data_IF_043393052596
#
_entry.id   IF_043393052596
#
_cell.length_a   1.000
_cell.length_b   1.000
_cell.length_c   1.000
_cell.angle_alpha   90.00
_cell.angle_beta   90.00
_cell.angle_gamma   90.00
#
_symmetry.space_group_name_H-M   'P 1'
#
loop_
_entity.id
_entity.type
_entity.pdbx_description
1 polymer ?
#
# COMPACT_ATOMS: atom_id res chain seq x y z
N UNK A 1 6.92 2.14 0.89
CA UNK A 1 8.09 2.92 1.74
C UNK A 1 7.69 3.24 3.49
N UNK A 2 6.54 3.91 3.30
CA UNK A 2 5.52 3.61 4.83
C UNK A 2 6.27 4.72 5.91
N UNK A 3 6.72 5.75 5.06
CA UNK A 3 7.42 6.47 6.16
C UNK A 3 6.66 7.92 6.68
N UNK A 4 5.36 8.41 5.94
CA UNK A 4 4.14 8.77 6.38
C UNK A 4 3.02 8.56 6.47
N UNK A 5 2.03 8.96 7.11
CA UNK A 5 0.94 8.62 6.68
C UNK A 5 -0.19 9.95 7.31
N UNK A 6 -1.45 10.22 6.68
CA UNK A 6 -2.61 11.46 6.78
C UNK A 6 -2.55 12.81 6.38
N UNK A 7 -0.43 13.69 6.38
CA UNK A 7 -0.15 14.85 5.89
C UNK A 7 -1.11 15.27 4.60
N UNK A 8 -1.35 16.36 4.87
CA UNK A 8 -2.58 16.61 3.25
C UNK A 8 -3.34 15.74 2.72
N UNK A 9 -3.75 15.01 4.04
CA UNK A 9 -5.20 14.23 3.05
C UNK A 9 -6.76 15.48 4.06
N UNK A 10 -7.66 14.37 4.15
CA UNK A 10 -8.16 13.10 2.97
C UNK A 10 -7.76 13.50 1.78
N UNK A 11 -7.92 12.60 0.95
CA UNK A 11 -8.17 12.44 -0.29
C UNK A 11 -9.25 12.37 -0.86
N UNK A 12 -10.15 13.17 -1.65
CA UNK A 12 -11.68 13.28 -2.03
C UNK A 12 -12.00 12.07 -3.07
N UNK A 13 -13.14 11.31 -2.93
CA UNK A 13 -12.95 9.98 -3.49
C UNK A 13 -12.70 10.48 -5.27
N UNK A 14 -13.42 11.50 -5.81
CA UNK A 14 -12.66 12.12 -7.11
C UNK A 14 -11.32 11.91 -7.13
N UNK A 15 -10.55 12.01 -6.62
CA UNK A 15 -9.00 11.94 -6.62
C UNK A 15 -8.98 9.95 -7.05
N UNK A 16 -9.65 9.25 -6.30
CA UNK A 16 -9.21 7.60 -6.28
C UNK A 16 -9.90 7.28 -7.92
N UNK A 17 -11.53 8.27 -8.54
CA UNK A 17 -11.72 7.52 -9.13
C UNK A 17 -10.60 7.68 -10.53
N UNK A 18 -10.71 9.02 -10.27
CA UNK A 18 -9.15 9.64 -11.41
C UNK A 18 -7.85 8.47 -11.65
N UNK A 19 -7.72 8.68 -10.37
CA UNK A 19 -6.57 7.69 -10.82
C UNK A 19 -6.10 6.41 -10.94
N UNK A 20 -7.30 5.57 -10.49
CA UNK A 20 -8.18 4.34 -10.82
C UNK A 20 -8.13 4.30 -12.35
N UNK A 21 -8.75 5.61 -13.28
CA UNK A 21 -9.39 5.77 -14.66
C UNK A 21 -7.60 5.70 -15.28
N UNK A 22 -6.74 6.26 -14.72
CA UNK A 22 -5.60 6.71 -15.27
C UNK A 22 -4.73 5.69 -15.08
N UNK A 23 -4.48 5.03 -14.61
CA UNK A 23 -3.70 3.63 -14.24
C UNK A 23 -3.83 2.52 -15.08
N UNK A 24 -5.79 2.47 -15.78
CA UNK A 24 -5.48 1.54 -16.49
C UNK A 24 -5.72 1.71 -17.50
N UNK A 25 -5.56 3.25 -18.31
CA UNK A 25 -4.86 3.78 -19.30
C UNK A 25 -3.34 3.59 -19.51
N UNK A 26 -2.59 3.91 -18.31
CA UNK A 26 -1.23 3.43 -18.67
C UNK A 26 -1.18 2.22 -18.23
N UNK A 27 -1.40 1.02 -17.79
CA UNK A 27 -1.44 -0.29 -18.45
C UNK A 27 -1.38 -0.82 -19.53
N UNK A 28 -2.74 -0.58 -19.90
CA UNK A 28 -3.04 -0.67 -21.14
C UNK A 28 -1.71 -0.30 -22.40
N UNK A 29 -1.50 1.01 -22.44
CA UNK A 29 -0.51 1.52 -23.06
C UNK A 29 0.70 0.48 -23.10
N UNK A 30 1.44 0.40 -21.48
CA UNK A 30 2.68 -0.38 -21.26
C UNK A 30 2.48 -1.79 -22.43
N UNK A 31 1.40 -2.64 -21.91
CA UNK A 31 1.50 -3.90 -22.47
C UNK A 31 0.78 -3.89 -24.38
N UNK A 32 0.24 -3.15 -24.65
CA UNK A 32 0.19 -2.68 -26.02
C UNK A 32 1.70 -2.54 -26.87
N UNK A 33 2.74 -1.93 -25.70
CA UNK A 33 4.40 -1.65 -26.39
C UNK A 33 5.06 -2.71 -25.87
N UNK A 34 4.65 -4.08 -25.25
CA UNK A 34 5.47 -4.84 -25.13
C UNK A 34 6.51 -4.59 -23.47
N UNK A 35 5.69 -3.83 -22.44
CA UNK A 35 6.61 -3.61 -21.84
C UNK A 35 6.39 -4.21 -20.42
N UNK A 36 6.96 -4.49 -19.61
CA UNK A 36 7.08 -4.61 -18.02
C UNK A 36 6.98 -4.05 -17.66
N UNK A 37 5.41 -3.72 -16.73
CA UNK A 37 5.32 -2.77 -15.75
C UNK A 37 5.69 -3.34 -14.38
N UNK A 38 6.30 -2.82 -13.38
CA UNK A 38 6.33 -2.74 -12.13
C UNK A 38 5.30 -2.59 -11.69
N UNK A 39 4.33 -3.63 -10.34
CA UNK A 39 3.14 -2.93 -9.45
C UNK A 39 3.73 -3.43 -8.31
N UNK A 40 2.99 -2.42 -7.84
CA UNK A 40 3.48 -2.16 -5.89
C UNK A 40 2.61 -4.06 -5.23
N UNK A 41 3.41 -4.20 -4.64
CA UNK A 41 3.06 -5.45 -3.37
C UNK A 41 3.15 -4.94 -1.92
N UNK A 42 2.43 -6.02 -1.37
CA UNK A 42 2.64 -5.84 0.44
C UNK A 42 4.02 -5.56 0.63
N UNK A 43 4.86 -4.45 1.94
CA UNK A 43 5.50 -4.52 2.60
C UNK A 43 5.43 -4.62 4.41
N UNK A 44 4.50 -4.84 4.76
CA UNK A 44 4.13 -4.76 5.93
C UNK A 44 3.49 -3.75 7.00
N UNK A 45 3.64 -2.23 5.81
CA UNK A 45 3.65 -1.40 6.56
C UNK A 45 1.90 -0.91 6.63
N UNK A 46 1.30 -1.15 8.05
CA UNK A 46 -0.54 -1.35 8.31
C UNK A 46 -0.56 -0.07 8.67
N UNK A 47 -1.97 0.68 8.87
CA UNK A 47 -2.43 1.39 9.52
C UNK A 47 -2.75 1.20 11.30
N UNK A 48 -2.44 2.13 12.46
CA UNK A 48 -2.77 1.74 13.76
C UNK A 48 -4.04 1.53 13.93
N UNK A 49 -5.37 1.39 12.97
CA UNK A 49 -6.21 0.30 13.30
C UNK A 49 -6.45 -1.12 13.09
N UNK A 50 -5.06 -1.22 12.30
CA UNK A 50 -5.03 -2.77 12.46
C UNK A 50 -4.70 -3.81 13.68
N UNK A 51 -4.15 -2.90 14.35
CA UNK A 51 -3.64 -3.16 15.75
C UNK A 51 -5.12 -3.11 16.58
N UNK A 52 -5.99 -2.45 16.30
CA UNK A 52 -7.45 -2.29 17.04
C UNK A 52 -8.17 -3.52 16.54
N UNK A 53 -8.05 -3.90 15.53
CA UNK A 53 -8.75 -5.01 14.83
C UNK A 53 -8.52 -6.29 15.19
N UNK A 54 -7.02 -6.31 15.02
CA UNK A 54 -6.26 -7.53 15.43
C UNK A 54 -5.25 -7.63 16.72
N UNK A 55 -5.78 -7.29 17.43
CA UNK A 55 -5.06 -7.09 18.75
C UNK A 55 -3.58 -8.33 19.21
N UNK A 56 -3.95 -9.46 18.32
CA UNK A 56 -2.55 -10.49 18.79
C UNK A 56 -1.93 -10.46 17.72
N UNK A 57 -2.04 -9.24 16.57
CA UNK A 57 -1.15 -9.90 15.43
C UNK A 57 0.28 -8.75 15.78
N UNK A 58 1.36 -9.61 15.39
CA UNK A 58 3.00 -8.52 15.49
C UNK A 58 3.03 -7.52 15.09
N UNK A 59 2.67 -6.48 15.60
CA UNK A 59 2.88 -5.36 14.79
C UNK A 59 3.42 -4.59 15.83
N UNK A 60 4.94 -3.82 15.26
CA UNK A 60 4.96 -2.78 15.92
C UNK A 60 5.17 -1.43 15.12
N UNK A 61 5.29 -0.57 16.24
CA UNK A 61 5.50 1.26 16.05
C UNK A 61 6.80 1.32 15.26
N UNK A 62 6.93 1.82 13.95
CA UNK A 62 8.19 2.45 13.63
C UNK A 62 8.76 3.50 14.78
N UNK A 63 10.30 4.41 14.29
CA UNK A 63 10.00 5.02 14.48
C UNK A 63 10.06 6.28 13.81
N UNK A 64 10.84 7.86 13.94
CA UNK A 64 10.62 8.92 13.94
C UNK A 64 11.31 9.24 12.63
N UNK A 65 10.49 9.20 11.30
CA UNK A 65 11.39 9.30 9.74
C UNK A 65 11.48 10.67 9.41
N UNK A 66 11.81 11.85 10.53
CA UNK A 66 11.55 13.31 10.21
C UNK A 66 10.75 13.66 9.86
N UNK A 67 9.63 12.69 10.31
CA UNK A 67 8.35 14.10 9.32
C UNK A 67 8.71 15.56 9.43
N UNK A 68 7.04 15.83 8.79
CA UNK A 68 6.86 17.35 8.43
C UNK A 68 6.99 18.03 9.91
N UNK A 69 7.63 18.82 10.31
CA UNK A 69 8.24 19.50 11.57
C UNK A 69 8.43 18.60 12.57
N UNK A 70 8.89 17.04 12.91
CA UNK A 70 8.88 16.52 12.95
C UNK A 70 7.87 15.53 14.27
N UNK A 71 6.48 16.17 13.63
CA UNK A 71 5.32 15.72 14.74
C UNK A 71 5.00 14.33 14.55
N UNK A 72 5.35 13.37 15.38
CA UNK A 72 5.02 12.27 14.84
C UNK A 72 3.26 11.68 14.60
N UNK A 73 1.87 12.82 14.38
CA UNK A 73 1.13 12.50 14.24
C UNK A 73 0.95 12.34 12.57
N UNK A 74 2.18 12.45 12.20
CA UNK A 74 2.13 12.10 10.71
C UNK A 74 3.18 11.63 9.90
N UNK A 75 3.49 10.65 11.00
CA UNK A 75 5.07 9.38 10.65
C UNK A 75 4.45 8.12 11.42
N UNK A 76 6.05 7.35 11.70
CA UNK A 76 5.82 6.61 12.98
C UNK A 76 5.03 5.05 12.81
N UNK A 77 4.94 4.90 11.75
CA UNK A 77 4.22 3.77 11.17
C UNK A 77 4.22 2.56 11.45
N UNK A 78 2.81 1.62 11.56
CA UNK A 78 2.76 0.34 11.88
C UNK A 78 3.32 -0.71 10.99
N UNK A 79 4.13 -1.93 11.44
CA UNK A 79 4.92 -2.80 10.61
C UNK A 79 4.39 -3.84 11.44
N UNK A 80 3.43 -4.61 10.45
CA UNK A 80 3.18 -5.42 10.25
C UNK A 80 4.25 -7.30 10.21
N UNK A 81 4.77 -8.20 11.11
CA UNK A 81 5.88 -8.35 11.02
C UNK A 81 5.86 -9.84 10.24
N UNK A 82 6.74 -10.25 9.76
CA UNK A 82 6.56 -11.19 8.03
C UNK A 82 6.24 -12.79 8.45
N UNK A 83 6.46 -12.66 10.13
CA UNK A 83 6.24 -14.08 10.43
C UNK A 83 4.47 -14.64 11.35
N UNK A 84 4.13 -12.87 11.13
CA UNK A 84 2.62 -12.73 11.44
C UNK A 84 1.51 -13.77 10.88
N UNK A 85 0.37 -14.42 10.68
CA UNK A 85 -0.22 -15.07 9.40
C UNK A 85 -0.63 -14.23 8.68
N UNK A 86 -1.55 -12.98 9.10
CA UNK A 86 -2.23 -11.38 8.51
C UNK A 86 -1.06 -11.10 7.34
N UNK A 87 0.50 -11.37 7.65
CA UNK A 87 1.44 -11.00 6.26
C UNK A 87 1.01 -11.61 5.12
N UNK A 88 0.78 -12.43 5.19
CA UNK A 88 0.53 -13.52 3.96
C UNK A 88 -1.06 -12.90 3.89
N UNK A 89 -1.98 -13.03 4.39
CA UNK A 89 -3.42 -13.17 4.39
C UNK A 89 -3.45 -11.38 3.59
N UNK A 90 -2.74 -10.14 4.29
CA UNK A 90 -3.21 -9.06 3.90
C UNK A 90 -2.49 -8.90 2.53
N UNK A 91 -0.89 -9.53 2.07
CA UNK A 91 -0.65 -9.74 0.92
C UNK A 91 -1.48 -10.28 -0.11
N UNK A 92 -1.71 -11.40 -0.09
CA UNK A 92 -2.92 -11.73 -0.67
C UNK A 92 -3.52 -11.39 -1.52
N UNK A 93 -4.61 -10.45 -0.35
CA UNK A 93 -5.76 -9.78 -0.94
C UNK A 93 -5.39 -8.61 -1.41
N UNK A 94 -4.12 -8.04 -1.57
CA UNK A 94 -3.57 -6.73 -2.12
C UNK A 94 -3.52 -7.21 -3.68
N UNK A 95 -3.16 -8.43 -3.68
CA UNK A 95 -2.73 -8.52 -5.42
C UNK A 95 -3.96 -9.15 -5.49
N UNK A 96 -4.77 -9.86 -4.98
CA UNK A 96 -5.93 -10.03 -5.63
C UNK A 96 -7.05 -9.32 -5.98
N UNK A 97 -7.21 -8.25 -5.26
CA UNK A 97 -7.84 -6.50 -5.28
C UNK A 97 -7.27 -5.89 -7.15
N UNK A 98 -5.88 -5.87 -6.59
CA UNK A 98 -5.07 -5.46 -7.96
C UNK A 98 -5.40 -6.19 -9.16
N UNK A 99 -5.73 -7.42 -9.24
CA UNK A 99 -5.75 -8.04 -10.34
C UNK A 99 -7.43 -8.26 -10.54
N UNK A 100 -8.06 -8.12 -9.63
CA UNK A 100 -9.19 -8.32 -10.06
C UNK A 100 -9.91 -6.93 -10.61
N UNK A 101 -8.93 -5.86 -10.17
CA UNK A 101 -9.01 -3.96 -10.64
C UNK A 101 -8.54 -3.83 -11.88
N UNK A 102 -7.50 -4.20 -12.14
CA UNK A 102 -6.66 -3.63 -13.15
C UNK A 102 -7.19 -4.57 -14.66
N UNK A 103 -7.30 -5.69 -14.10
CA UNK A 103 -7.19 -7.18 -15.07
C UNK A 103 -6.14 -7.71 -15.13
N UNK A 104 -5.27 -7.15 -14.71
CA UNK A 104 -3.76 -7.36 -15.87
C UNK A 104 -2.77 -7.79 -14.68
N UNK A 105 -2.05 -8.12 -14.71
CA UNK A 105 -1.07 -8.45 -13.68
C UNK A 105 0.52 -8.70 -13.99
N UNK A 106 1.40 -8.39 -13.64
CA UNK A 106 2.91 -8.49 -13.44
C UNK A 106 3.51 -9.53 -12.97
N UNK A 107 4.54 -9.58 -13.62
CA UNK A 107 5.70 -10.99 -13.23
C UNK A 107 6.51 -10.31 -12.01
N UNK A 108 6.72 -8.92 -12.20
CA UNK A 108 7.66 -7.82 -11.10
C UNK A 108 6.67 -7.12 -10.19
N UNK A 109 7.24 -7.49 -8.83
CA UNK A 109 6.95 -6.20 -7.85
C UNK A 109 7.81 -5.54 -7.19
N UNK A 110 7.31 -4.85 -6.39
CA UNK A 110 7.74 -4.14 -5.32
C UNK A 110 7.40 -3.87 -4.13
N UNK A 111 8.20 -3.37 -3.09
CA UNK A 111 7.19 -3.41 -1.78
C UNK A 111 8.35 -2.28 -0.69
#
# INVERSE_FOLDING_TARGET
MGNLHGWGGPLPQTWLDQQLVLQKKILARMYELGMTPVLPAFSGNVPAALKDKFPSAKISRLGNWFTVESNPRWCCTYLLDATDPLFVDIGRAFTEEQLKEYGWTSHIYNW
#
